data_IF_168243092430
#
_entry.id   IF_168243092430
#
_cell.length_a   1.000
_cell.length_b   1.000
_cell.length_c   1.000
_cell.angle_alpha   90.00
_cell.angle_beta   90.00
_cell.angle_gamma   90.00
#
_symmetry.space_group_name_H-M   'P 1'
#
loop_
_entity.id
_entity.type
_entity.pdbx_description
1 polymer ?
#
# COMPACT_ATOMS: atom_id res chain seq x y z
N UNK A 1 3.70 -6.96 -27.13
CA UNK A 1 3.04 -5.88 -27.52
C UNK A 1 2.63 -4.96 -26.29
N UNK A 2 3.40 -4.28 -25.27
CA UNK A 2 4.09 -3.68 -25.26
C UNK A 2 3.69 -2.09 -24.42
N UNK A 3 4.17 -1.93 -23.20
CA UNK A 3 4.29 -0.84 -22.32
C UNK A 3 5.16 -1.16 -21.16
N UNK A 4 6.33 -1.26 -20.97
CA UNK A 4 6.86 -0.06 -21.15
C UNK A 4 6.90 0.41 -19.75
N UNK A 5 8.24 0.21 -19.16
CA UNK A 5 8.38 1.10 -17.50
C UNK A 5 7.44 1.33 -17.09
N UNK A 6 7.02 0.51 -16.44
CA UNK A 6 6.40 -0.10 -15.05
C UNK A 6 7.76 0.50 -13.74
N UNK A 7 7.52 1.87 -13.32
CA UNK A 7 8.54 2.49 -12.15
C UNK A 7 8.23 1.44 -10.80
N UNK A 8 9.20 0.34 -11.01
CA UNK A 8 9.20 -0.44 -10.29
C UNK A 8 10.46 0.11 -8.83
N UNK A 9 9.88 1.32 -7.83
CA UNK A 9 10.69 0.73 -6.91
C UNK A 9 10.58 -0.38 -6.10
N UNK A 10 11.02 -1.00 -6.72
CA UNK A 10 11.72 -2.99 -5.55
C UNK A 10 12.83 -1.99 -4.91
N UNK A 11 12.28 -2.44 -3.84
CA UNK A 11 13.31 -2.36 -2.72
C UNK A 11 13.79 -3.28 -2.72
N UNK A 12 15.21 -3.76 -2.74
CA UNK A 12 15.96 -5.28 -2.39
C UNK A 12 15.71 -5.78 -1.56
N UNK A 13 14.83 -6.96 -1.26
CA UNK A 13 14.53 -7.76 -0.31
C UNK A 13 14.17 -9.38 -0.78
N UNK A 14 15.27 -10.17 -0.93
CA UNK A 14 14.55 -11.45 -1.46
C UNK A 14 13.09 -11.95 -0.95
N UNK A 15 12.15 -12.93 -1.11
CA UNK A 15 10.71 -13.49 -0.84
C UNK A 15 10.73 -14.19 0.34
N UNK A 16 12.18 -14.53 1.26
CA UNK A 16 11.95 -15.40 2.51
C UNK A 16 12.76 -14.69 3.25
N UNK A 17 12.42 -12.97 4.01
CA UNK A 17 13.35 -12.52 5.16
C UNK A 17 12.00 -12.57 6.02
N UNK A 18 11.96 -13.85 6.70
CA UNK A 18 10.79 -13.64 8.18
C UNK A 18 11.46 -12.41 9.13
N UNK A 19 10.80 -11.89 9.73
CA UNK A 19 10.69 -10.64 10.87
C UNK A 19 10.61 -11.28 11.67
N UNK A 20 11.19 -10.75 12.68
CA UNK A 20 10.84 -11.12 14.22
C UNK A 20 10.60 -10.37 15.49
N UNK A 21 9.28 -9.94 16.13
CA UNK A 21 9.37 -9.69 17.14
C UNK A 21 9.62 -10.49 18.64
N UNK A 22 9.69 -10.29 19.76
CA UNK A 22 10.04 -10.60 20.92
C UNK A 22 9.69 -12.10 21.00
N UNK A 23 8.62 -12.89 20.98
CA UNK A 23 8.14 -14.17 20.97
C UNK A 23 7.83 -14.54 19.59
N UNK A 24 7.71 -13.92 18.45
CA UNK A 24 6.91 -14.25 17.36
C UNK A 24 7.50 -14.23 15.85
N UNK A 25 8.03 -15.18 14.95
CA UNK A 25 8.32 -14.86 13.78
C UNK A 25 7.38 -14.38 12.86
N UNK A 26 7.62 -13.83 12.21
CA UNK A 26 6.04 -13.79 10.87
C UNK A 26 6.97 -13.33 9.66
N UNK A 27 6.04 -13.81 8.43
CA UNK A 27 6.05 -12.95 7.29
C UNK A 27 4.27 -12.66 6.51
N UNK A 28 3.98 -11.91 7.30
CA UNK A 28 2.41 -11.19 6.91
C UNK A 28 2.57 -10.49 5.70
N UNK A 29 2.43 -10.76 4.52
CA UNK A 29 2.09 -10.07 3.34
C UNK A 29 0.83 -10.15 2.60
N UNK A 30 0.20 -8.90 2.56
CA UNK A 30 -0.99 -8.90 1.91
C UNK A 30 -1.09 -8.11 0.71
N UNK A 31 -1.96 -8.56 -0.21
CA UNK A 31 -2.74 -7.71 -1.32
C UNK A 31 -3.59 -7.12 -0.96
N UNK A 32 -3.97 -5.52 -1.18
CA UNK A 32 -5.17 -4.97 -0.56
C UNK A 32 -5.28 -4.37 -1.80
N UNK A 33 -6.42 -4.19 -2.56
CA UNK A 33 -6.83 -3.25 -3.30
C UNK A 33 -8.12 -2.82 -3.14
N UNK A 34 -8.26 -1.73 -3.50
CA UNK A 34 -8.74 -0.82 -3.57
C UNK A 34 -9.23 0.54 -4.76
N UNK A 35 -10.63 0.89 -5.03
CA UNK A 35 -11.51 1.56 -5.77
C UNK A 35 -11.62 2.94 -5.27
N UNK A 36 -11.32 3.61 -5.75
CA UNK A 36 -12.10 5.09 -5.64
C UNK A 36 -14.19 4.75 -5.66
N UNK A 37 -14.71 5.87 -4.81
CA UNK A 37 -16.14 5.91 -5.11
C UNK A 37 -16.16 6.26 -6.94
N UNK A 38 -16.95 5.70 -7.45
CA UNK A 38 -17.26 6.09 -8.81
C UNK A 38 -16.34 5.81 -9.64
N UNK A 39 -14.75 5.14 -9.25
CA UNK A 39 -13.92 4.89 -10.44
C UNK A 39 -13.42 6.15 -11.05
N UNK A 40 -13.31 7.15 -10.57
CA UNK A 40 -13.48 8.25 -11.73
C UNK A 40 -11.84 8.65 -12.04
N UNK A 41 -11.31 8.16 -13.02
CA UNK A 41 -10.13 7.98 -13.82
C UNK A 41 -9.26 9.44 -13.69
N UNK A 42 -9.92 10.60 -13.76
CA UNK A 42 -9.42 11.74 -14.07
C UNK A 42 -8.57 12.17 -12.59
N UNK A 43 -8.64 11.75 -11.26
CA UNK A 43 -8.24 12.21 -10.41
C UNK A 43 -7.21 11.98 -10.00
N UNK A 44 -6.80 10.25 -10.84
CA UNK A 44 -5.37 9.52 -10.42
C UNK A 44 -4.51 9.98 -11.11
N UNK A 45 -4.23 10.83 -12.12
CA UNK A 45 -3.66 11.25 -13.13
C UNK A 45 -2.65 12.43 -12.21
N UNK A 46 -2.98 13.30 -11.35
CA UNK A 46 -2.86 14.76 -10.74
C UNK A 46 -2.93 14.29 -9.63
N UNK A 47 -3.10 13.16 -8.62
CA UNK A 47 -3.38 13.33 -7.46
C UNK A 47 -2.38 12.42 -6.97
N UNK A 48 -1.91 10.98 -8.30
CA UNK A 48 -1.48 9.99 -7.76
C UNK A 48 0.07 9.64 -7.25
N UNK A 49 0.91 11.28 -7.39
CA UNK A 49 2.06 11.86 -6.69
C UNK A 49 1.80 11.72 -4.89
N UNK A 50 0.78 12.45 -4.61
CA UNK A 50 0.32 13.21 -3.43
C UNK A 50 -0.22 11.58 -2.44
N UNK A 51 -0.96 11.04 -3.72
CA UNK A 51 -1.93 9.36 -2.59
C UNK A 51 -0.64 9.15 -2.58
N UNK A 52 0.29 8.57 -3.47
CA UNK A 52 1.07 7.69 -2.70
C UNK A 52 2.38 7.89 -1.59
N UNK A 53 2.20 9.41 -1.59
CA UNK A 53 3.05 9.94 -0.83
C UNK A 53 2.57 10.00 0.69
N UNK A 54 1.07 10.19 0.38
CA UNK A 54 -0.04 10.38 2.10
C UNK A 54 0.36 8.55 2.10
N UNK A 55 0.10 7.70 1.40
CA UNK A 55 -0.37 6.13 1.73
C UNK A 55 1.09 5.95 2.29
N UNK A 56 1.92 6.04 1.99
CA UNK A 56 3.85 5.91 2.51
C UNK A 56 3.35 6.30 4.05
N UNK A 57 3.59 7.86 4.45
CA UNK A 57 3.37 8.39 5.45
C UNK A 57 2.24 7.62 6.45
N UNK A 58 1.27 7.60 6.16
CA UNK A 58 0.23 6.95 6.62
C UNK A 58 0.71 5.52 7.03
N UNK A 59 1.15 4.45 6.67
CA UNK A 59 1.74 3.38 6.59
C UNK A 59 2.85 3.00 7.69
N UNK A 60 4.20 3.76 7.62
CA UNK A 60 4.84 4.57 8.23
C UNK A 60 4.62 4.52 9.81
N UNK A 61 3.72 5.66 9.99
CA UNK A 61 3.05 5.81 11.10
C UNK A 61 2.36 4.45 11.98
N UNK A 62 1.80 3.56 11.18
CA UNK A 62 1.14 2.10 11.74
C UNK A 62 2.25 1.31 11.96
N UNK A 63 3.47 1.49 11.60
CA UNK A 63 4.62 0.10 11.13
C UNK A 63 4.79 -0.64 10.61
N UNK A 64 3.74 -0.47 9.75
CA UNK A 64 3.39 -0.83 7.93
C UNK A 64 4.01 -0.70 7.06
N UNK A 65 4.71 -2.00 6.20
CA UNK A 65 5.90 -1.45 5.26
C UNK A 65 5.22 -1.65 3.75
N UNK A 66 5.06 -1.13 2.97
CA UNK A 66 5.01 -1.14 2.00
C UNK A 66 5.82 -1.68 0.69
N UNK A 67 5.70 -2.46 0.35
CA UNK A 67 6.25 -3.86 -0.63
C UNK A 67 6.41 -3.09 -1.90
N UNK A 68 4.93 -2.77 -2.66
CA UNK A 68 4.88 -2.86 -4.09
C UNK A 68 3.19 -1.58 -3.98
N UNK A 69 3.54 -0.67 -4.61
CA UNK A 69 1.99 -0.21 -4.64
C UNK A 69 2.05 0.35 -6.51
N UNK A 70 0.81 0.17 -7.34
CA UNK A 70 0.39 0.51 -8.45
C UNK A 70 -0.75 0.90 -8.04
N UNK A 71 -1.15 2.26 -8.87
CA UNK A 71 -2.12 3.57 -8.88
C UNK A 71 -2.14 2.77 -10.47
N UNK A 72 -3.68 1.77 -10.94
CA UNK A 72 -4.04 1.78 -11.75
C UNK A 72 -5.48 3.09 -11.98
N UNK A 73 -5.88 2.74 -13.42
CA UNK A 73 -6.58 4.40 -13.68
C UNK A 73 -8.15 3.77 -12.83
N UNK A 74 -8.56 2.91 -12.57
CA UNK A 74 -9.89 2.32 -11.64
C UNK A 74 -9.99 2.34 -10.43
N UNK A 75 -8.54 1.33 -9.83
CA UNK A 75 -8.15 1.01 -8.48
C UNK A 75 -6.79 1.21 -8.29
N UNK A 76 -6.40 1.23 -7.22
CA UNK A 76 -4.95 0.78 -6.32
C UNK A 76 -4.36 -0.87 -6.39
N UNK A 77 -3.65 -0.95 -6.63
CA UNK A 77 -2.90 -1.88 -5.73
C UNK A 77 -1.45 -2.24 -4.46
N UNK A 78 -1.89 -2.51 -3.76
CA UNK A 78 -0.46 -2.14 -2.56
C UNK A 78 -0.35 -3.93 -2.53
N UNK A 79 0.85 -4.01 -2.14
CA UNK A 79 1.46 -5.27 -1.10
C UNK A 79 2.07 -4.60 -0.28
N UNK A 80 1.23 -5.22 0.95
CA UNK A 80 1.57 -4.47 1.94
C UNK A 80 2.18 -5.99 2.98
N UNK A 81 3.57 -5.32 3.93
CA UNK A 81 3.86 -6.65 5.34
C UNK A 81 3.26 -5.59 6.26
N UNK A 82 2.26 -6.55 7.32
CA UNK A 82 1.69 -5.78 8.28
C UNK A 82 1.82 -6.83 9.62
N UNK A 83 2.94 -6.52 10.70
CA UNK A 83 3.00 -7.06 11.72
C UNK A 83 1.91 -7.64 12.66
N UNK A 84 1.52 -9.23 12.65
CA UNK A 84 0.61 -10.01 13.15
C UNK A 84 -0.06 -9.07 14.40
N UNK A 85 0.63 -8.18 15.07
CA UNK A 85 0.02 -7.34 16.38
C UNK A 85 -1.15 -6.75 15.69
N UNK A 86 -1.26 -6.08 14.55
CA UNK A 86 -1.92 -5.10 13.92
C UNK A 86 -3.13 -6.42 12.95
N UNK A 87 -4.49 -5.89 13.40
CA UNK A 87 -5.37 -6.15 12.20
C UNK A 87 -5.73 -5.45 11.17
N UNK A 88 -4.87 -6.15 9.97
CA UNK A 88 -5.75 -6.16 8.51
C UNK A 88 -7.16 -4.69 8.21
N UNK A 89 -7.95 -5.44 8.42
CA UNK A 89 -9.22 -4.85 9.34
C UNK A 89 -8.95 -2.99 9.73
N UNK A 90 -8.28 -2.82 9.97
CA UNK A 90 -7.94 -1.97 11.09
C UNK A 90 -7.40 -0.69 10.67
N UNK A 91 -6.49 -1.75 10.13
CA UNK A 91 -5.28 -0.83 8.71
C UNK A 91 -5.84 0.19 7.82
N UNK A 92 -6.76 -1.15 7.15
CA UNK A 92 -7.44 -0.76 5.91
C UNK A 92 -8.85 0.49 6.28
N UNK A 93 -9.17 0.04 7.50
CA UNK A 93 -9.84 0.99 7.39
C UNK A 93 -9.28 2.65 8.09
N UNK A 94 -8.48 2.70 8.83
CA UNK A 94 -7.36 3.63 8.80
C UNK A 94 -6.71 4.52 7.91
N UNK A 95 -6.48 3.41 6.98
CA UNK A 95 -5.98 4.23 5.67
C UNK A 95 -7.19 5.05 4.96
N UNK A 96 -8.04 4.44 4.85
CA UNK A 96 -9.67 4.91 3.52
C UNK A 96 -9.84 6.14 4.61
N UNK A 97 -10.07 6.08 5.52
CA UNK A 97 -10.64 7.02 6.84
C UNK A 97 -9.64 8.39 6.56
N UNK A 98 -8.24 8.10 6.57
CA UNK A 98 -7.12 9.14 6.49
C UNK A 98 -7.19 9.78 4.92
N UNK A 99 -7.34 8.88 4.04
CA UNK A 99 -7.18 9.12 2.31
C UNK A 99 -8.16 10.56 2.64
N UNK A 100 -9.28 9.96 2.57
CA UNK A 100 -10.41 10.67 2.50
C UNK A 100 -10.50 12.17 2.80
N UNK A 101 -9.69 12.40 4.29
CA UNK A 101 -9.61 13.71 4.64
C UNK A 101 -7.87 14.86 3.81
N UNK A 102 -7.35 13.64 3.20
CA UNK A 102 -6.43 14.44 3.13
C UNK A 102 -5.99 14.65 1.55
N UNK A 103 -7.26 14.59 0.69
CA UNK A 103 -7.70 14.36 -0.86
C UNK A 103 -9.26 15.08 -0.66
#
# INVERSE_FOLDING_TARGET
MDSGLVNRLRTKGDPMDNKSLAHTTWNCKYHIVFAPKYRRQIIYGQIKADVGRILRQLSERKGVEIIEATACPDHIHMLVSIPPKLSVSSFVGYLYRKISINI
#
